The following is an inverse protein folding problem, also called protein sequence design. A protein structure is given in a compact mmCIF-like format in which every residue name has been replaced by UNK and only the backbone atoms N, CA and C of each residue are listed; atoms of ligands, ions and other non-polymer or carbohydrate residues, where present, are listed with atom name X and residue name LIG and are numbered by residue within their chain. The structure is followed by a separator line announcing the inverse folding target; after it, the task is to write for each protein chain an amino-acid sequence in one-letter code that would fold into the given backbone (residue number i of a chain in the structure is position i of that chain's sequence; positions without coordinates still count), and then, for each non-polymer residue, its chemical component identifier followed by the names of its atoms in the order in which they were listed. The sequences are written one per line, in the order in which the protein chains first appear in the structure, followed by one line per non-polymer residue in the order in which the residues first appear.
data_IF_027539159723
#
_entry.id   IF_027539159723
#
_cell.length_a   1.000
_cell.length_b   1.000
_cell.length_c   1.000
_cell.angle_alpha   90.00
_cell.angle_beta   90.00
_cell.angle_gamma   90.00
#
_symmetry.space_group_name_H-M   'P 1'
#
loop_
_entity.id
_entity.type
_entity.pdbx_description
1 polymer ?
#
# COMPACT_ATOMS: atom_id res chain seq x y z
N UNK A 1 56.69 19.34 -19.83
CA UNK A 1 55.70 20.07 -18.98
C UNK A 1 54.30 19.73 -18.74
N UNK A 2 53.59 19.02 -20.45
CA UNK A 2 52.90 18.32 -20.16
C UNK A 2 52.32 17.19 -19.48
N UNK A 3 53.32 16.62 -18.97
CA UNK A 3 52.98 15.67 -17.62
C UNK A 3 52.55 15.73 -16.58
N UNK A 4 53.52 16.97 -16.11
CA UNK A 4 52.98 17.83 -14.63
C UNK A 4 52.27 18.27 -14.88
N UNK A 5 51.82 19.22 -15.86
CA UNK A 5 49.93 19.63 -16.00
C UNK A 5 48.74 18.63 -16.02
N UNK A 6 48.98 17.60 -16.69
CA UNK A 6 48.07 16.38 -16.18
C UNK A 6 47.85 16.09 -15.01
N UNK A 7 49.37 15.26 -14.31
CA UNK A 7 49.05 15.26 -12.61
C UNK A 7 48.29 16.08 -12.26
N UNK A 8 48.87 17.25 -12.34
CA UNK A 8 48.33 18.23 -11.21
C UNK A 8 47.14 18.24 -11.74
N UNK A 9 46.01 17.99 -12.54
CA UNK A 9 45.02 18.44 -13.11
C UNK A 9 44.19 17.32 -12.47
N UNK A 10 44.74 15.74 -12.63
CA UNK A 10 44.15 14.70 -11.68
C UNK A 10 44.11 14.85 -10.28
N UNK A 11 45.07 15.29 -9.94
CA UNK A 11 45.11 15.37 -8.03
C UNK A 11 44.10 16.43 -7.77
N UNK A 12 43.94 17.99 -8.56
CA UNK A 12 42.98 18.58 -8.54
C UNK A 12 41.41 18.06 -8.37
N UNK A 13 41.51 17.09 -9.37
CA UNK A 13 40.03 16.74 -10.16
C UNK A 13 39.45 15.52 -8.36
N UNK A 14 40.35 14.30 -8.28
CA UNK A 14 40.39 13.91 -7.00
C UNK A 14 40.57 14.99 -5.68
N UNK A 15 40.67 16.01 -5.46
CA UNK A 15 40.47 16.63 -4.45
C UNK A 15 39.14 17.30 -4.54
N UNK A 16 38.94 18.14 -5.04
CA UNK A 16 37.35 18.22 -5.21
C UNK A 16 35.58 16.98 -5.58
N UNK A 17 36.55 15.92 -5.17
CA UNK A 17 35.27 14.85 -5.02
C UNK A 17 35.58 14.24 -3.81
N UNK A 18 36.08 14.94 -2.92
CA UNK A 18 36.16 14.59 -1.40
C UNK A 18 35.56 15.53 -0.51
N UNK A 19 35.42 16.48 -0.73
CA UNK A 19 34.58 17.39 -0.14
C UNK A 19 33.08 17.05 -0.05
N UNK A 20 32.70 15.93 0.35
CA UNK A 20 31.18 15.34 1.21
C UNK A 20 31.08 15.79 2.15
N UNK A 21 30.07 16.73 2.71
CA UNK A 21 29.39 17.10 4.05
C UNK A 21 28.97 15.77 4.77
N UNK A 22 30.05 15.55 6.11
CA UNK A 22 29.72 13.99 6.68
C UNK A 22 29.03 14.49 7.74
N UNK A 23 28.00 15.46 7.35
CA UNK A 23 27.36 15.56 8.87
C UNK A 23 25.34 14.80 8.56
N UNK A 24 25.15 14.09 7.39
CA UNK A 24 24.11 13.68 6.94
C UNK A 24 23.55 12.04 6.99
N UNK A 25 25.36 11.63 7.28
CA UNK A 25 25.45 10.08 6.63
C UNK A 25 25.06 9.43 7.86
N UNK A 26 25.25 10.29 9.55
CA UNK A 26 25.05 9.77 10.59
C UNK A 26 23.51 9.85 11.03
N UNK A 27 22.79 10.36 10.71
CA UNK A 27 21.63 10.53 11.13
C UNK A 27 20.87 9.33 10.22
N UNK A 28 21.04 9.05 8.90
CA UNK A 28 20.13 8.31 8.03
C UNK A 28 20.69 7.13 8.48
N UNK A 29 21.72 6.62 8.93
CA UNK A 29 22.40 5.10 8.92
C UNK A 29 21.81 4.78 10.64
N UNK A 30 21.83 5.69 11.17
CA UNK A 30 21.14 5.48 12.66
C UNK A 30 19.77 5.55 12.75
N UNK A 31 18.78 6.28 11.52
CA UNK A 31 17.50 5.92 11.37
C UNK A 31 17.50 5.10 10.78
N UNK A 32 17.78 4.47 10.00
CA UNK A 32 17.49 2.87 9.38
C UNK A 32 18.21 2.01 9.84
N UNK A 33 19.20 2.18 10.81
CA UNK A 33 19.06 1.39 11.71
C UNK A 33 17.35 0.97 12.61
N UNK A 34 16.98 1.74 13.12
CA UNK A 34 15.97 1.92 14.21
C UNK A 34 14.51 1.37 13.45
N UNK A 35 14.31 2.08 11.77
CA UNK A 35 12.82 1.84 11.66
C UNK A 35 13.31 -0.06 10.20
N UNK A 36 14.65 -0.30 10.56
CA UNK A 36 14.85 -1.45 9.71
C UNK A 36 13.41 -2.42 9.86
N UNK A 37 13.33 -3.02 11.40
CA UNK A 37 12.04 -3.99 11.30
C UNK A 37 11.15 -3.65 11.26
N UNK A 38 10.28 -2.43 11.07
CA UNK A 38 9.05 -1.83 10.41
C UNK A 38 8.97 -1.09 9.66
N UNK A 39 9.53 -1.71 8.07
CA UNK A 39 9.52 -0.78 7.13
C UNK A 39 8.83 -1.80 5.99
N UNK A 40 8.04 -0.93 5.82
CA UNK A 40 6.87 -1.80 4.00
C UNK A 40 7.82 -1.86 3.37
N UNK A 41 7.68 -2.96 2.67
CA UNK A 41 8.43 -3.08 1.33
C UNK A 41 6.96 -3.29 0.06
N UNK A 42 7.26 -2.78 -0.84
CA UNK A 42 6.33 -2.92 -1.60
C UNK A 42 6.50 -3.74 -2.83
N UNK A 43 8.38 -4.19 -3.03
CA UNK A 43 8.46 -5.21 -3.58
C UNK A 43 7.95 -6.87 -3.24
N UNK A 44 7.89 -6.68 -1.80
CA UNK A 44 7.96 -7.86 -1.39
C UNK A 44 6.27 -8.24 -1.35
N UNK A 45 5.59 -7.20 -0.79
CA UNK A 45 3.93 -6.80 -1.45
C UNK A 45 3.48 -7.30 -2.14
N UNK A 46 3.90 -6.75 -3.01
CA UNK A 46 4.07 -7.18 -4.99
C UNK A 46 3.95 -8.50 -5.42
N UNK A 47 4.92 -8.95 -4.76
CA UNK A 47 5.70 -10.64 -5.25
C UNK A 47 4.32 -11.50 -4.59
N UNK A 48 3.30 -10.79 -3.50
CA UNK A 48 2.66 -11.93 -2.80
C UNK A 48 1.30 -11.91 -3.47
N UNK A 49 0.91 -10.42 -3.54
CA UNK A 49 0.15 -9.65 -4.57
C UNK A 49 -0.12 -10.74 -5.41
N UNK A 50 0.73 -10.87 -7.04
CA UNK A 50 0.46 -10.42 -8.24
C UNK A 50 0.30 -12.24 -8.60
N UNK A 51 1.23 -13.24 -7.53
CA UNK A 51 1.36 -14.16 -8.51
C UNK A 51 0.53 -15.66 -8.23
N UNK A 52 -0.77 -15.36 -7.82
CA UNK A 52 -2.02 -16.20 -8.12
C UNK A 52 -2.95 -15.89 -9.37
N UNK A 53 -3.31 -14.58 -9.84
CA UNK A 53 -4.42 -14.54 -10.64
C UNK A 53 -4.08 -14.34 -11.75
N UNK A 54 -2.75 -14.61 -12.48
CA UNK A 54 -2.24 -14.88 -14.08
C UNK A 54 -3.02 -15.82 -14.57
N UNK A 55 -3.46 -16.98 -14.09
CA UNK A 55 -4.29 -18.21 -14.77
C UNK A 55 -5.71 -17.37 -14.68
N UNK A 56 -6.74 -16.75 -14.29
CA UNK A 56 -7.97 -16.60 -14.14
C UNK A 56 -7.73 -14.80 -15.38
N UNK A 57 -6.76 -14.62 -15.44
CA UNK A 57 -6.68 -13.74 -16.51
C UNK A 57 -6.69 -14.18 -17.47
N UNK A 58 -6.33 -15.18 -18.17
CA UNK A 58 -6.40 -16.09 -19.31
C UNK A 58 -7.95 -16.60 -19.89
N UNK A 59 -8.23 -17.45 -18.42
CA UNK A 59 -9.83 -18.55 -18.50
C UNK A 59 -10.64 -18.26 -17.60
N UNK A 60 -10.68 -17.01 -16.88
CA UNK A 60 -11.42 -16.83 -16.04
C UNK A 60 -13.31 -16.77 -16.65
N UNK A 61 -14.22 -17.74 -16.35
CA UNK A 61 -15.57 -17.60 -16.51
C UNK A 61 -16.02 -17.07 -14.94
N UNK A 62 -16.13 -15.83 -15.02
CA UNK A 62 -16.85 -15.00 -13.39
C UNK A 62 -18.11 -15.39 -13.61
N UNK A 63 -18.05 -16.25 -12.31
CA UNK A 63 -19.59 -16.73 -11.26
C UNK A 63 -20.13 -15.10 -11.42
N UNK A 64 -21.44 -15.30 -12.55
CA UNK A 64 -22.36 -13.93 -12.24
C UNK A 64 -22.95 -13.94 -11.09
N UNK A 65 -22.47 -12.76 -10.42
CA UNK A 65 -23.52 -12.77 -9.21
C UNK A 65 -24.52 -12.10 -9.85
N UNK A 66 -25.38 -12.20 -9.15
CA UNK A 66 -26.75 -11.24 -9.61
C UNK A 66 -26.62 -9.35 -9.06
N UNK A 67 -26.24 -9.28 -8.03
CA UNK A 67 -25.93 -7.53 -6.99
C UNK A 67 -25.01 -7.68 -7.13
N UNK A 68 -24.35 -7.63 -7.88
CA UNK A 68 -22.77 -6.99 -7.45
C UNK A 68 -22.51 -5.86 -6.06
N UNK A 69 -23.53 -4.38 -6.59
CA UNK A 69 -23.28 -3.49 -5.86
C UNK A 69 -23.82 -4.00 -4.75
N UNK A 70 -24.72 -4.27 -4.33
CA UNK A 70 -25.04 -5.10 -2.92
C UNK A 70 -24.18 -5.92 -2.39
N UNK A 71 -23.22 -6.27 -2.89
CA UNK A 71 -22.21 -7.41 -2.14
C UNK A 71 -21.06 -6.14 -1.94
N UNK A 72 -20.76 -4.99 -2.57
CA UNK A 72 -19.74 -4.51 -2.40
C UNK A 72 -20.15 -3.43 -1.54
N UNK A 73 -21.46 -2.77 -1.13
CA UNK A 73 -21.81 -1.90 -0.58
C UNK A 73 -22.30 -2.56 1.16
N UNK A 74 -22.02 -3.87 1.19
CA UNK A 74 -22.56 -4.89 2.32
C UNK A 74 -21.18 -4.49 2.81
N UNK A 75 -20.32 -5.33 2.49
CA UNK A 75 -19.02 -5.15 2.41
C UNK A 75 -18.21 -3.79 3.22
N UNK A 76 -18.71 -2.48 2.61
CA UNK A 76 -18.14 -1.14 3.02
C UNK A 76 -18.59 -1.04 4.54
N UNK A 77 -20.26 -1.27 4.24
CA UNK A 77 -20.86 -1.01 5.24
C UNK A 77 -20.92 -1.50 7.18
N UNK A 78 -19.98 -3.47 6.49
CA UNK A 78 -19.49 -3.68 7.65
C UNK A 78 -18.26 -3.28 8.14
N UNK A 79 -17.50 -2.93 7.34
CA UNK A 79 -16.05 -1.89 7.91
C UNK A 79 -16.63 -0.41 8.86
N UNK A 80 -17.85 0.31 8.28
CA UNK A 80 -18.03 0.95 9.07
C UNK A 80 -18.90 1.14 10.09
N UNK A 81 -19.43 -0.15 9.96
CA UNK A 81 -19.88 -0.40 11.81
C UNK A 81 -18.46 -1.15 12.68
N UNK A 82 -17.59 -2.05 12.13
CA UNK A 82 -16.80 -2.12 12.84
C UNK A 82 -15.72 -1.12 13.16
N UNK A 83 -15.73 -0.01 12.62
CA UNK A 83 -14.60 0.70 13.06
C UNK A 83 -16.04 1.67 14.48
N UNK A 84 -17.23 1.89 14.24
CA UNK A 84 -18.00 2.32 14.66
C UNK A 84 -17.96 1.75 16.29
N UNK A 85 -17.84 0.28 16.22
CA UNK A 85 -18.13 -1.01 17.15
C UNK A 85 -16.37 -0.85 17.91
N UNK A 86 -15.35 -0.49 17.63
CA UNK A 86 -14.02 -0.57 18.04
C UNK A 86 -13.88 0.95 19.00
N UNK A 87 -14.45 1.64 18.30
CA UNK A 87 -14.51 3.34 18.98
C UNK A 87 -15.05 3.04 20.24
N UNK A 88 -16.16 2.65 20.36
CA UNK A 88 -17.49 2.57 21.90
C UNK A 88 -16.96 1.39 22.25
N UNK A 89 -15.74 0.49 22.06
CA UNK A 89 -15.28 -0.42 23.30
C UNK A 89 -14.44 0.20 23.72
N UNK A 90 -13.55 0.81 23.07
CA UNK A 90 -12.37 1.64 23.59
C UNK A 90 -13.25 2.37 24.61
N UNK A 91 -13.91 3.12 24.06
CA UNK A 91 -14.70 4.76 25.23
C UNK A 91 -15.02 3.93 26.22
N UNK A 92 -15.49 2.53 26.27
CA UNK A 92 -16.02 2.17 27.69
C UNK A 92 -15.27 1.67 28.59
N UNK A 93 -14.45 0.75 28.11
CA UNK A 93 -12.47 0.47 28.24
C UNK A 93 -11.99 1.22 29.15
N UNK A 94 -12.19 2.35 28.65
CA UNK A 94 -11.49 4.32 29.19
C UNK A 94 -12.14 4.27 30.16
N UNK A 95 -13.40 3.87 30.51
CA UNK A 95 -14.40 4.30 31.50
C UNK A 95 -15.43 5.49 31.28
N UNK A 96 -15.44 6.07 30.18
CA UNK A 96 -15.75 7.50 29.70
C UNK A 96 -17.04 7.16 29.35
N UNK A 97 -17.59 5.92 29.12
CA UNK A 97 -18.97 5.35 28.46
C UNK A 97 -19.26 4.04 28.95
N UNK A 98 -21.10 3.85 29.33
CA UNK A 98 -21.45 2.55 29.92
C UNK A 98 -21.81 1.74 28.87
N UNK A 99 -21.78 0.52 29.15
CA UNK A 99 -22.39 -0.32 28.06
C UNK A 99 -22.24 -1.72 28.27
N UNK A 100 -22.71 -2.65 27.36
CA UNK A 100 -22.61 -4.35 27.35
C UNK A 100 -21.38 -4.31 26.67
N UNK A 101 -20.21 -4.83 27.43
CA UNK A 101 -18.48 -4.97 26.25
C UNK A 101 -18.71 -6.40 26.07
N UNK A 102 -19.47 -7.68 26.09
CA UNK A 102 -19.73 -8.68 25.34
C UNK A 102 -20.46 -8.44 24.46
N UNK A 103 -21.49 -7.80 24.06
CA UNK A 103 -22.56 -7.98 23.30
C UNK A 103 -21.72 -7.22 22.63
N UNK A 104 -21.02 -6.42 22.44
CA UNK A 104 -20.48 -5.20 21.46
C UNK A 104 -19.49 -6.14 21.13
N UNK A 105 -18.04 -6.36 21.52
CA UNK A 105 -17.10 -7.91 21.33
C UNK A 105 -17.74 -8.84 20.22
N UNK A 106 -18.76 -9.31 20.56
CA UNK A 106 -19.99 -10.34 19.89
C UNK A 106 -20.20 -10.15 18.82
N UNK A 107 -20.64 -9.05 18.32
CA UNK A 107 -21.19 -8.06 17.04
C UNK A 107 -19.89 -7.88 16.38
N UNK A 108 -18.75 -7.20 16.80
CA UNK A 108 -17.53 -7.22 16.57
C UNK A 108 -16.83 -8.28 15.80
N UNK A 109 -16.80 -9.35 16.43
CA UNK A 109 -16.50 -10.61 15.89
C UNK A 109 -17.13 -10.90 14.47
N UNK A 110 -18.77 -11.12 14.55
CA UNK A 110 -19.51 -11.52 13.79
C UNK A 110 -19.29 -10.76 12.41
N UNK A 111 -19.44 -9.55 12.85
CA UNK A 111 -18.43 -8.45 11.06
C UNK A 111 -17.42 -8.57 10.60
N UNK A 112 -16.74 -9.19 11.45
CA UNK A 112 -15.25 -9.36 11.33
C UNK A 112 -15.26 -10.85 10.18
N UNK A 113 -16.10 -11.71 10.91
CA UNK A 113 -16.01 -12.97 10.39
C UNK A 113 -17.14 -12.27 8.62
N UNK A 114 -17.98 -11.57 8.76
CA UNK A 114 -18.70 -11.55 7.57
C UNK A 114 -18.17 -10.43 6.31
N UNK A 115 -17.32 -9.29 7.19
CA UNK A 115 -16.31 -8.96 5.98
C UNK A 115 -15.09 -9.83 5.12
N UNK A 116 -14.65 -10.41 5.97
CA UNK A 116 -13.27 -11.64 5.69
C UNK A 116 -14.07 -12.79 4.55
N UNK A 117 -15.59 -13.36 5.21
CA UNK A 117 -16.09 -13.70 4.09
C UNK A 117 -16.41 -13.07 2.38
N UNK A 118 -16.69 -12.04 2.68
CA UNK A 118 -17.02 -11.09 1.63
C UNK A 118 -16.09 -10.67 0.84
N UNK A 119 -14.96 -10.39 1.43
CA UNK A 119 -13.33 -9.70 0.66
C UNK A 119 -12.88 -10.07 -0.58
N UNK A 120 -12.46 -11.22 -0.67
CA UNK A 120 -12.18 -11.92 -1.80
C UNK A 120 -13.39 -11.65 -3.15
N UNK A 121 -14.98 -11.71 -2.81
CA UNK A 121 -15.89 -11.31 -3.86
C UNK A 121 -15.96 -10.11 -3.80
N UNK A 122 -15.49 -9.32 -3.67
CA UNK A 122 -15.70 -7.64 -3.92
C UNK A 122 -14.61 -7.36 -4.36
N UNK A 123 -13.09 -7.78 -3.97
CA UNK A 123 -11.62 -7.40 -4.82
C UNK A 123 -12.34 -7.99 -6.09
N UNK A 124 -12.72 -8.64 -6.60
CA UNK A 124 -12.56 -9.41 -7.92
C UNK A 124 -13.91 -8.93 -8.96
N UNK A 125 -15.09 -8.03 -7.98
CA UNK A 125 -16.29 -7.36 -8.46
C UNK A 125 -15.05 -5.80 -8.85
N UNK A 126 -14.93 -5.37 -7.86
CA UNK A 126 -14.18 -4.31 -8.47
C UNK A 126 -13.13 -4.30 -9.14
N UNK A 127 -11.60 -5.27 -9.45
CA UNK A 127 -11.18 -5.87 -10.48
C UNK A 127 -12.33 -5.29 -11.96
N UNK A 128 -12.83 -6.54 -12.01
CA UNK A 128 -13.68 -6.36 -12.70
C UNK A 128 -14.34 -5.22 -13.81
N UNK A 129 -15.05 -4.33 -12.44
CA UNK A 129 -15.73 -3.52 -13.11
C UNK A 129 -14.43 -1.92 -13.46
N UNK A 130 -13.33 -2.44 -13.23
CA UNK A 130 -12.23 -1.65 -13.15
C UNK A 130 -11.87 -1.69 -14.87
N UNK A 131 -11.58 -3.13 -15.53
CA UNK A 131 -11.06 -3.84 -16.07
C UNK A 131 -12.08 -3.31 -17.18
N UNK A 132 -13.51 -3.62 -17.09
CA UNK A 132 -14.59 -3.07 -18.32
C UNK A 132 -14.69 -1.68 -18.40
N UNK A 133 -14.31 -0.62 -17.40
CA UNK A 133 -14.19 0.44 -17.25
C UNK A 133 -12.97 1.10 -18.59
N UNK A 134 -11.70 0.30 -18.19
CA UNK A 134 -10.61 0.37 -18.74
C UNK A 134 -10.69 0.14 -20.25
N UNK A 135 -11.67 -0.78 -20.79
CA UNK A 135 -11.53 -1.39 -21.84
C UNK A 135 -12.83 -0.67 -22.97
N UNK A 136 -14.19 -0.13 -22.03
CA UNK A 136 -14.74 0.93 -22.67
C UNK A 136 -13.97 2.48 -22.30
N UNK A 137 -12.98 2.86 -22.31
CA UNK A 137 -12.29 3.88 -22.32
C UNK A 137 -11.05 3.64 -23.42
N UNK A 138 -11.02 2.40 -24.19
CA UNK A 138 -9.93 2.19 -25.12
C UNK A 138 -8.57 2.02 -24.59
N UNK A 139 -8.50 1.40 -23.36
CA UNK A 139 -7.53 1.15 -22.48
C UNK A 139 -7.03 0.10 -23.09
N UNK A 140 -6.03 -0.22 -23.31
CA UNK A 140 -5.07 -1.32 -23.89
C UNK A 140 -3.67 -1.21 -23.85
N UNK A 141 -3.15 -2.75 -24.60
CA UNK A 141 -2.27 -3.21 -23.97
C UNK A 141 -1.30 -2.19 -25.43
N UNK A 142 -0.38 -1.46 -24.64
CA UNK A 142 0.64 -1.08 -26.25
C UNK A 142 0.60 -1.68 -27.42
N UNK A 143 1.10 -3.20 -27.37
CA UNK A 143 0.97 -3.94 -28.29
C UNK A 143 0.38 -4.14 -28.92
N UNK A 144 -1.35 -3.86 -28.78
CA UNK A 144 -2.31 -4.28 -29.29
C UNK A 144 -2.62 -3.79 -30.51
N UNK A 145 -1.76 -2.64 -30.42
CA UNK A 145 -1.46 -1.64 -32.40
C UNK A 145 -1.30 -3.00 -33.34
N UNK A 146 -0.42 -3.98 -32.68
CA UNK A 146 0.42 -5.23 -33.74
C UNK A 146 -0.50 -6.11 -33.31
N UNK A 147 -0.95 -6.50 -32.52
CA UNK A 147 -1.78 -8.36 -32.28
C UNK A 147 -2.57 -8.01 -32.10
N UNK A 148 -4.00 -7.24 -32.19
CA UNK A 148 -5.10 -6.81 -32.07
C UNK A 148 -5.81 -7.90 -31.23
N UNK A 149 -5.21 -8.15 -30.47
CA UNK A 149 -5.82 -9.21 -29.08
C UNK A 149 -6.87 -8.57 -28.68
N UNK A 150 -7.40 -7.14 -27.63
CA UNK A 150 -7.71 -6.76 -27.27
C UNK A 150 -7.30 -7.14 -25.55
N UNK A 151 -5.83 -7.09 -25.30
CA UNK A 151 -5.14 -7.18 -23.76
C UNK A 151 -5.53 -6.29 -23.22
N UNK A 152 -6.67 -6.03 -21.99
CA UNK A 152 -6.64 -5.33 -20.88
C UNK A 152 -5.07 -5.13 -20.17
N UNK A 153 -4.79 -3.64 -20.37
CA UNK A 153 -3.53 -2.57 -20.11
C UNK A 153 -4.43 -1.65 -18.56
N UNK A 154 -3.63 -1.21 -17.88
CA UNK A 154 -2.45 -1.94 -17.41
C UNK A 154 -2.75 -3.62 -16.69
N UNK A 155 -2.40 -4.70 -16.79
CA UNK A 155 -2.44 -5.74 -15.31
C UNK A 155 -3.07 -5.46 -14.12
N UNK A 156 -4.16 -5.63 -14.27
CA UNK A 156 -4.42 -5.29 -12.36
C UNK A 156 -4.87 -6.30 -11.85
N UNK A 157 -4.63 -6.46 -10.54
CA UNK A 157 -4.98 -7.30 -9.44
C UNK A 157 -5.12 -6.38 -8.43
N UNK A 158 -6.35 -6.42 -7.70
CA UNK A 158 -7.06 -5.37 -6.42
C UNK A 158 -6.73 -6.24 -5.33
N UNK A 159 -6.42 -5.26 -4.48
CA UNK A 159 -6.51 -6.02 -3.18
C UNK A 159 -6.98 -4.74 -1.81
N UNK A 160 -7.68 -5.43 -1.25
CA UNK A 160 -8.33 -4.56 0.16
C UNK A 160 -7.52 -4.97 1.25
N UNK A 161 -6.79 -3.94 1.25
CA UNK A 161 -5.60 -3.74 2.42
C UNK A 161 -5.97 -2.93 3.10
N UNK A 162 -5.19 -2.70 4.91
CA UNK A 162 -5.07 -1.84 5.71
C UNK A 162 -3.84 -0.85 5.06
N UNK A 163 -4.03 0.55 4.39
CA UNK A 163 -2.64 1.19 4.49
C UNK A 163 -1.53 0.86 5.44
N UNK A 164 -0.58 1.09 4.53
CA UNK A 164 0.70 0.94 5.43
C UNK A 164 1.22 2.75 6.41
N UNK A 165 1.45 2.66 7.03
CA UNK A 165 1.50 3.76 8.03
C UNK A 165 2.97 4.75 7.17
N UNK A 166 2.88 5.69 7.23
CA UNK A 166 3.66 6.66 6.95
C UNK A 166 4.64 7.64 8.33
N UNK A 167 5.93 7.29 8.07
CA UNK A 167 7.05 7.89 9.50
C UNK A 167 7.24 9.27 8.82
N UNK A 168 6.60 10.51 8.79
CA UNK A 168 7.10 11.89 8.41
C UNK A 168 8.26 12.18 9.84
N UNK A 169 9.34 12.52 9.03
CA UNK A 169 10.42 13.17 9.94
C UNK A 169 10.72 14.29 9.85
N UNK A 170 10.45 15.45 10.93
CA UNK A 170 10.46 16.88 10.59
C UNK A 170 12.00 17.11 11.67
N UNK A 171 12.28 18.58 10.97
CA UNK A 171 13.04 19.63 11.83
C UNK A 171 12.39 20.11 12.53
N UNK A 172 12.56 20.61 14.50
CA UNK A 172 12.19 21.26 15.10
C UNK A 172 11.81 22.86 14.86
N UNK A 173 13.09 23.30 14.04
CA UNK A 173 13.10 24.37 13.92
C UNK A 173 12.02 24.98 12.41
N UNK A 174 12.07 23.90 11.74
CA UNK A 174 10.94 24.52 11.06
C UNK A 174 10.12 23.48 10.23
N UNK A 175 9.01 24.16 9.28
CA UNK A 175 8.16 22.72 8.84
C UNK A 175 8.80 22.39 7.54
N UNK A 176 9.03 21.09 7.64
CA UNK A 176 9.94 20.46 6.49
C UNK A 176 10.00 19.08 6.47
N UNK A 177 9.68 18.16 5.81
CA UNK A 177 10.02 16.43 5.72
C UNK A 177 11.00 16.57 5.48
N UNK A 178 12.18 16.11 6.05
CA UNK A 178 13.23 15.56 5.78
C UNK A 178 13.47 14.09 5.54
N UNK A 179 12.68 13.30 5.70
CA UNK A 179 12.57 11.94 5.56
C UNK A 179 11.02 11.36 5.44
N UNK A 180 10.81 10.75 5.04
CA UNK A 180 9.37 9.95 4.53
C UNK A 180 9.52 8.14 4.44
N UNK A 181 9.30 7.34 5.49
CA UNK A 181 9.46 6.22 5.37
C UNK A 181 8.26 5.31 5.81
N UNK A 182 7.55 4.39 4.72
CA UNK A 182 6.25 3.39 5.05
C UNK A 182 6.73 2.38 5.92
N UNK A 183 5.97 2.56 6.99
CA UNK A 183 5.91 1.53 7.83
C UNK A 183 4.95 0.19 7.94
N UNK A 184 4.86 -0.84 8.54
CA UNK A 184 4.52 -1.63 8.50
C UNK A 184 2.77 -1.41 9.24
N UNK A 185 1.33 -1.47 8.52
CA UNK A 185 -0.02 -1.35 8.76
C UNK A 185 -0.12 -2.15 10.48
N UNK A 186 0.28 -2.95 11.25
CA UNK A 186 0.65 -3.84 11.85
C UNK A 186 1.40 -3.28 13.35
N UNK A 187 1.59 -2.20 13.17
CA UNK A 187 1.90 -1.07 14.17
C UNK A 187 1.45 -0.19 15.13
N UNK A 188 1.42 -0.96 16.12
CA UNK A 188 0.58 -0.16 17.74
C UNK A 188 1.25 1.30 17.52
N UNK A 189 0.38 2.39 17.45
CA UNK A 189 0.86 3.85 17.74
C UNK A 189 0.59 4.02 19.14
#
# INVERSE_FOLDING_TARGET
MKIRLIATASLLSLCLLSGSCASTQDFDAHLSSIVKPYRFSIVKWESRAIPHEANQWIFGSYEKIDDEVHVVTEYFSAIERIKTLESEIEAISAGNEQGDLASLEAELNMLQEQKMALKDTVERIIEKQIKETLAQQGIFNPMDRYIRLGINFPPLNFKLEEPPHLLVISPRDRIESIREIILLPSMSL
#
